data_IF_613517211171
#
_entry.id   IF_613517211171
#
_cell.length_a   1.000
_cell.length_b   1.000
_cell.length_c   1.000
_cell.angle_alpha   90.00
_cell.angle_beta   90.00
_cell.angle_gamma   90.00
#
_symmetry.space_group_name_H-M   'P 1'
#
loop_
_entity.id
_entity.type
_entity.pdbx_description
1 polymer ?
2 polymer ?
3 non-polymer ?
4 water ?
#
# COMPACT_ATOMS: atom_id res chain seq x y z
N UNK A 4 11.38 24.26 5.77
CA UNK A 4 11.01 22.86 5.98
C UNK A 4 12.06 21.92 5.42
N UNK A 5 12.79 22.39 4.43
CA UNK A 5 13.87 21.61 3.82
C UNK A 5 15.21 21.97 4.43
N UNK A 6 15.26 23.10 5.12
CA UNK A 6 16.48 23.56 5.77
C UNK A 6 16.62 22.94 7.16
N UNK A 7 15.65 22.11 7.53
CA UNK A 7 15.65 21.46 8.83
C UNK A 7 16.66 20.33 8.91
N UNK A 8 17.38 20.28 10.02
CA UNK A 8 18.33 19.20 10.28
C UNK A 8 17.55 17.92 10.59
N UNK A 9 18.22 16.78 10.54
CA UNK A 9 17.59 15.50 10.84
C UNK A 9 17.07 15.47 12.28
N UNK A 10 17.88 15.95 13.22
CA UNK A 10 17.48 16.03 14.62
C UNK A 10 16.34 17.01 14.81
N UNK A 11 16.39 18.11 14.06
CA UNK A 11 15.35 19.14 14.15
C UNK A 11 14.05 18.67 13.53
N UNK A 12 14.15 17.74 12.57
CA UNK A 12 12.98 17.16 11.95
C UNK A 12 12.27 16.21 12.91
N UNK A 13 13.07 15.40 13.62
CA UNK A 13 12.54 14.47 14.61
C UNK A 13 11.80 15.22 15.72
N UNK A 14 12.43 16.28 16.22
CA UNK A 14 11.85 17.09 17.29
C UNK A 14 10.57 17.77 16.85
N UNK A 15 10.54 18.24 15.61
CA UNK A 15 9.36 18.91 15.06
C UNK A 15 8.18 17.94 15.00
N UNK A 16 8.43 16.72 14.58
CA UNK A 16 7.39 15.71 14.47
C UNK A 16 6.91 15.24 15.83
N UNK A 17 7.83 15.09 16.77
CA UNK A 17 7.51 14.67 18.12
C UNK A 17 6.63 15.69 18.82
N UNK A 18 6.99 16.96 18.68
CA UNK A 18 6.22 18.04 19.29
C UNK A 18 4.82 18.15 18.68
N UNK A 19 4.68 17.66 17.45
CA UNK A 19 3.43 17.79 16.72
C UNK A 19 2.43 16.69 17.05
N UNK A 20 2.89 15.68 17.81
CA UNK A 20 2.07 14.53 18.15
C UNK A 20 0.73 14.90 18.79
N UNK A 21 -0.37 14.33 18.28
CA UNK A 21 -1.70 14.58 18.83
C UNK A 21 -1.92 13.82 20.13
N UNK A 22 -2.83 14.29 20.98
CA UNK A 22 -3.06 13.66 22.28
C UNK A 22 -3.82 12.35 22.18
N UNK A 23 -3.59 11.46 23.14
CA UNK A 23 -4.35 10.22 23.24
C UNK A 23 -5.68 10.48 23.91
N UNK A 24 -6.76 10.34 23.15
CA UNK A 24 -8.10 10.64 23.66
C UNK A 24 -8.73 9.43 24.33
N UNK A 25 -9.73 9.68 25.16
CA UNK A 25 -10.46 8.61 25.84
C UNK A 25 -11.81 8.35 25.17
N UNK A 26 -12.43 7.24 25.52
CA UNK A 26 -13.74 6.90 24.98
C UNK A 26 -14.83 7.26 25.98
N UNK A 27 -16.09 7.11 25.55
CA UNK A 27 -17.23 7.44 26.40
C UNK A 27 -17.66 6.26 27.25
N UNK A 34 -21.60 -5.14 25.39
CA UNK A 34 -21.19 -4.61 24.09
C UNK A 34 -22.06 -5.15 22.96
N UNK A 35 -22.76 -4.25 22.27
CA UNK A 35 -23.57 -4.61 21.12
C UNK A 35 -23.00 -3.99 19.86
N UNK A 36 -23.63 -4.25 18.73
CA UNK A 36 -23.17 -3.71 17.45
C UNK A 36 -23.30 -2.20 17.41
N UNK A 37 -24.45 -1.68 17.81
CA UNK A 37 -24.71 -0.25 17.79
C UNK A 37 -23.88 0.49 18.83
N UNK A 38 -23.67 -0.14 19.98
CA UNK A 38 -22.95 0.49 21.08
C UNK A 38 -21.47 0.69 20.78
N UNK A 39 -20.79 -0.38 20.37
CA UNK A 39 -19.36 -0.31 20.08
C UNK A 39 -19.09 0.59 18.89
N UNK A 40 -19.91 0.49 17.85
CA UNK A 40 -19.81 1.36 16.69
C UNK A 40 -20.00 2.81 17.10
N UNK A 41 -20.89 3.03 18.06
CA UNK A 41 -21.13 4.36 18.60
C UNK A 41 -19.89 4.91 19.27
N UNK A 42 -19.19 4.06 20.02
CA UNK A 42 -17.97 4.46 20.72
C UNK A 42 -16.85 4.76 19.74
N UNK A 43 -16.72 3.93 18.71
CA UNK A 43 -15.65 4.07 17.74
C UNK A 43 -15.83 5.31 16.86
N UNK A 44 -17.04 5.51 16.37
CA UNK A 44 -17.32 6.67 15.51
C UNK A 44 -17.19 7.97 16.28
N UNK A 45 -17.57 7.95 17.55
CA UNK A 45 -17.39 9.12 18.41
C UNK A 45 -15.91 9.42 18.63
N UNK A 46 -15.15 8.36 18.88
CA UNK A 46 -13.71 8.49 19.09
C UNK A 46 -13.00 8.98 17.84
N UNK A 47 -13.35 8.39 16.71
CA UNK A 47 -12.74 8.73 15.43
C UNK A 47 -13.04 10.18 15.05
N UNK A 48 -14.26 10.63 15.33
CA UNK A 48 -14.67 12.02 15.01
C UNK A 48 -13.86 13.02 15.83
N UNK A 49 -13.55 12.68 17.06
CA UNK A 49 -12.80 13.59 17.92
C UNK A 49 -11.31 13.57 17.60
N UNK A 50 -10.80 12.41 17.21
CA UNK A 50 -9.39 12.29 16.83
C UNK A 50 -9.11 13.02 15.52
N UNK A 51 -10.09 13.02 14.63
CA UNK A 51 -9.95 13.68 13.33
C UNK A 51 -9.68 15.18 13.46
N UNK A 52 -10.25 15.78 14.51
CA UNK A 52 -10.05 17.20 14.77
C UNK A 52 -8.61 17.47 15.16
N UNK A 53 -8.02 16.55 15.91
CA UNK A 53 -6.62 16.67 16.33
C UNK A 53 -5.67 16.32 15.20
N UNK A 54 -6.09 15.39 14.34
CA UNK A 54 -5.29 14.98 13.18
C UNK A 54 -5.04 16.15 12.25
N UNK A 55 -6.10 16.93 12.00
CA UNK A 55 -6.03 18.08 11.12
C UNK A 55 -5.04 19.12 11.64
N UNK A 56 -5.08 19.37 12.95
CA UNK A 56 -4.15 20.31 13.56
C UNK A 56 -2.74 19.74 13.65
N UNK A 57 -2.63 18.42 13.73
CA UNK A 57 -1.33 17.76 13.72
C UNK A 57 -0.68 17.88 12.35
N UNK A 58 -1.48 17.73 11.31
CA UNK A 58 -1.01 17.81 9.93
C UNK A 58 -0.41 19.18 9.65
N UNK A 59 -1.02 20.22 10.20
CA UNK A 59 -0.55 21.58 10.02
C UNK A 59 0.79 21.82 10.71
N UNK A 60 1.11 20.96 11.67
CA UNK A 60 2.38 21.08 12.40
C UNK A 60 3.45 20.19 11.77
N UNK A 61 3.09 19.48 10.71
CA UNK A 61 4.05 18.69 9.95
C UNK A 61 4.81 19.58 8.98
N UNK A 62 6.15 19.56 9.05
CA UNK A 62 7.02 20.39 8.22
C UNK A 62 6.73 20.28 6.73
N UNK A 63 6.39 21.41 6.10
CA UNK A 63 6.15 21.46 4.67
C UNK A 63 4.69 21.31 4.28
N UNK A 64 3.85 20.95 5.24
CA UNK A 64 2.43 20.72 4.96
C UNK A 64 1.66 22.03 4.83
N UNK A 65 2.10 23.05 5.54
CA UNK A 65 1.47 24.36 5.46
C UNK A 65 1.87 25.09 4.17
N UNK A 66 2.97 24.63 3.57
CA UNK A 66 3.45 25.20 2.31
C UNK A 66 2.56 24.79 1.16
N UNK A 67 1.77 23.75 1.37
CA UNK A 67 0.82 23.26 0.37
C UNK A 67 -0.41 24.14 0.31
N UNK A 68 -1.10 24.12 -0.83
CA UNK A 68 -2.34 24.85 -0.97
C UNK A 68 -3.45 24.19 -0.15
N UNK A 69 -4.52 24.92 0.10
CA UNK A 69 -5.65 24.39 0.87
C UNK A 69 -6.24 23.18 0.18
N UNK A 70 -6.30 23.23 -1.15
CA UNK A 70 -6.81 22.14 -1.96
C UNK A 70 -5.99 20.86 -1.75
N UNK A 71 -4.67 20.99 -1.82
CA UNK A 71 -3.78 19.84 -1.67
C UNK A 71 -3.79 19.30 -0.25
N UNK A 72 -3.92 20.18 0.73
CA UNK A 72 -4.01 19.78 2.13
C UNK A 72 -5.24 18.92 2.36
N UNK A 73 -6.36 19.33 1.76
CA UNK A 73 -7.61 18.59 1.85
C UNK A 73 -7.48 17.20 1.24
N UNK A 74 -6.90 17.15 0.04
CA UNK A 74 -6.75 15.90 -0.70
C UNK A 74 -5.92 14.87 0.08
N UNK A 75 -4.82 15.33 0.67
CA UNK A 75 -3.93 14.44 1.41
C UNK A 75 -4.60 13.88 2.66
N UNK A 76 -5.39 14.70 3.35
CA UNK A 76 -6.09 14.26 4.54
C UNK A 76 -7.27 13.35 4.21
N UNK A 77 -7.97 13.66 3.13
CA UNK A 77 -9.12 12.85 2.72
C UNK A 77 -8.73 11.43 2.33
N UNK A 78 -7.52 11.28 1.79
CA UNK A 78 -7.05 9.98 1.33
C UNK A 78 -6.39 9.18 2.45
N UNK A 79 -5.74 9.88 3.37
CA UNK A 79 -4.91 9.21 4.38
C UNK A 79 -5.50 9.14 5.79
N UNK A 80 -6.65 9.74 6.00
CA UNK A 80 -7.19 9.88 7.36
C UNK A 80 -7.37 8.57 8.11
N UNK A 81 -7.78 7.52 7.39
CA UNK A 81 -8.00 6.22 8.03
C UNK A 81 -6.68 5.50 8.25
N UNK A 82 -5.75 5.68 7.31
CA UNK A 82 -4.42 5.11 7.46
C UNK A 82 -3.73 5.69 8.69
N UNK A 83 -3.88 6.99 8.89
CA UNK A 83 -3.28 7.69 10.02
C UNK A 83 -3.89 7.23 11.33
N UNK A 84 -5.21 7.07 11.35
CA UNK A 84 -5.90 6.54 12.52
C UNK A 84 -5.41 5.14 12.87
N UNK A 85 -5.22 4.32 11.84
CA UNK A 85 -4.82 2.93 12.03
C UNK A 85 -3.39 2.80 12.54
N UNK A 86 -2.46 3.51 11.91
CA UNK A 86 -1.05 3.42 12.31
C UNK A 86 -0.87 4.00 13.71
N UNK A 87 -1.77 4.89 14.11
CA UNK A 87 -1.77 5.39 15.48
C UNK A 87 -2.25 4.32 16.43
N UNK A 88 -3.37 3.68 16.07
CA UNK A 88 -3.92 2.57 16.84
C UNK A 88 -2.92 1.42 16.96
N UNK A 89 -2.32 1.07 15.83
CA UNK A 89 -1.35 -0.02 15.77
C UNK A 89 -0.14 0.28 16.66
N UNK A 90 0.31 1.53 16.66
CA UNK A 90 1.45 1.94 17.47
C UNK A 90 1.15 1.87 18.97
N UNK A 91 -0.04 2.32 19.35
CA UNK A 91 -0.45 2.31 20.76
C UNK A 91 -0.69 0.89 21.25
N UNK A 92 -0.96 -0.02 20.32
CA UNK A 92 -1.30 -1.40 20.66
C UNK A 92 -0.07 -2.30 20.77
N UNK A 93 1.10 -1.73 20.53
CA UNK A 93 2.35 -2.49 20.55
C UNK A 93 2.61 -3.19 21.88
N UNK A 94 2.53 -2.44 22.96
CA UNK A 94 2.79 -2.99 24.29
C UNK A 94 1.61 -3.78 24.85
N UNK A 95 0.58 -3.95 24.02
CA UNK A 95 -0.58 -4.74 24.40
C UNK A 95 -0.85 -5.85 23.38
N UNK A 96 -0.06 -6.94 23.45
CA UNK A 96 -0.16 -8.06 22.50
C UNK A 96 -1.54 -8.72 22.52
N UNK A 97 -2.08 -8.98 21.33
CA UNK A 97 -3.38 -9.62 21.21
C UNK A 97 -4.53 -8.68 21.49
N UNK A 98 -4.22 -7.40 21.69
CA UNK A 98 -5.25 -6.41 22.00
C UNK A 98 -5.04 -5.12 21.22
N UNK A 99 -6.11 -4.36 21.05
CA UNK A 99 -6.06 -3.08 20.34
C UNK A 99 -6.44 -1.94 21.27
N UNK A 100 -5.58 -0.93 21.35
CA UNK A 100 -5.82 0.20 22.24
C UNK A 100 -6.36 1.40 21.48
N UNK A 101 -7.68 1.42 21.28
CA UNK A 101 -8.35 2.58 20.67
C UNK A 101 -8.26 3.75 21.62
N UNK A 102 -8.47 3.46 22.90
CA UNK A 102 -8.38 4.46 23.97
C UNK A 102 -7.90 3.75 25.24
N UNK A 103 -7.30 4.50 26.16
CA UNK A 103 -6.84 3.90 27.42
C UNK A 103 -7.96 3.20 28.19
N UNK A 104 -9.19 3.70 28.04
CA UNK A 104 -10.35 3.05 28.65
C UNK A 104 -11.10 2.17 27.67
N UNK A 105 -10.46 1.90 26.53
CA UNK A 105 -11.06 1.06 25.50
C UNK A 105 -10.03 0.15 24.84
N UNK A 106 -9.63 -0.89 25.57
CA UNK A 106 -8.69 -1.88 25.04
C UNK A 106 -9.44 -3.14 24.64
N UNK A 107 -9.47 -3.42 23.34
CA UNK A 107 -10.29 -4.51 22.81
C UNK A 107 -9.45 -5.66 22.26
N UNK A 108 -9.97 -6.89 22.43
CA UNK A 108 -9.36 -8.06 21.82
C UNK A 108 -10.17 -8.48 20.59
N UNK A 109 -9.69 -9.48 19.87
CA UNK A 109 -10.28 -9.85 18.58
C UNK A 109 -11.69 -10.40 18.69
N UNK A 110 -12.00 -11.02 19.83
CA UNK A 110 -13.33 -11.61 20.05
C UNK A 110 -14.38 -10.57 20.36
N UNK A 111 -13.94 -9.41 20.83
CA UNK A 111 -14.84 -8.27 21.03
C UNK A 111 -15.13 -7.59 19.70
N UNK A 112 -14.41 -8.00 18.67
CA UNK A 112 -14.62 -7.48 17.33
C UNK A 112 -15.75 -8.20 16.62
N UNK A 113 -16.18 -9.31 17.19
CA UNK A 113 -17.27 -10.10 16.61
C UNK A 113 -18.63 -9.50 16.94
N UNK A 114 -18.63 -8.45 17.77
CA UNK A 114 -19.85 -7.75 18.13
C UNK A 114 -20.41 -7.02 16.90
N UNK A 115 -19.52 -6.47 16.10
CA UNK A 115 -19.91 -5.80 14.87
C UNK A 115 -19.60 -6.68 13.66
N UNK A 116 -20.59 -6.88 12.81
CA UNK A 116 -20.45 -7.77 11.65
C UNK A 116 -19.41 -7.26 10.66
N UNK A 117 -18.38 -8.07 10.43
CA UNK A 117 -17.35 -7.76 9.46
C UNK A 117 -16.22 -6.90 9.99
N UNK A 118 -16.11 -6.83 11.32
CA UNK A 118 -15.07 -6.02 11.94
C UNK A 118 -13.89 -6.87 12.41
N UNK A 119 -14.15 -8.14 12.72
CA UNK A 119 -13.11 -9.02 13.25
C UNK A 119 -12.00 -9.25 12.22
N UNK A 120 -12.36 -9.16 10.94
CA UNK A 120 -11.37 -9.30 9.88
C UNK A 120 -10.42 -8.12 9.88
N UNK A 121 -10.95 -6.94 10.18
CA UNK A 121 -10.14 -5.72 10.25
C UNK A 121 -9.25 -5.76 11.49
N UNK A 122 -9.79 -6.29 12.59
CA UNK A 122 -9.03 -6.42 13.83
C UNK A 122 -7.82 -7.32 13.66
N UNK A 123 -8.00 -8.43 12.96
CA UNK A 123 -6.92 -9.39 12.75
C UNK A 123 -5.78 -8.79 11.95
N UNK A 124 -6.12 -7.93 10.99
CA UNK A 124 -5.10 -7.24 10.20
C UNK A 124 -4.38 -6.21 11.04
N UNK A 125 -5.13 -5.52 11.90
CA UNK A 125 -4.56 -4.52 12.79
C UNK A 125 -3.65 -5.15 13.83
N UNK A 126 -4.09 -6.27 14.41
CA UNK A 126 -3.30 -7.00 15.38
C UNK A 126 -2.02 -7.53 14.76
N UNK A 127 -2.08 -7.87 13.48
CA UNK A 127 -0.93 -8.40 12.76
C UNK A 127 0.12 -7.31 12.54
N UNK A 128 -0.34 -6.09 12.30
CA UNK A 128 0.56 -4.97 12.06
C UNK A 128 1.26 -4.55 13.36
N UNK A 129 0.54 -4.65 14.47
CA UNK A 129 1.10 -4.30 15.78
C UNK A 129 2.15 -5.31 16.21
N UNK A 130 1.87 -6.58 15.96
CA UNK A 130 2.82 -7.64 16.25
C UNK A 130 4.06 -7.52 15.37
N UNK A 131 3.86 -7.07 14.13
CA UNK A 131 4.95 -6.83 13.21
C UNK A 131 5.80 -5.65 13.68
N UNK A 132 5.13 -4.64 14.24
CA UNK A 132 5.83 -3.49 14.79
C UNK A 132 6.70 -3.89 15.98
N UNK A 133 6.16 -4.74 16.84
CA UNK A 133 6.88 -5.20 18.02
C UNK A 133 8.03 -6.12 17.62
N UNK A 134 7.83 -6.88 16.54
CA UNK A 134 8.86 -7.78 16.04
C UNK A 134 10.06 -7.00 15.52
N UNK A 135 9.80 -5.80 15.01
CA UNK A 135 10.85 -4.92 14.51
C UNK A 135 11.35 -3.98 15.60
N UNK A 136 10.66 -3.98 16.73
CA UNK A 136 10.97 -3.06 17.83
C UNK A 136 10.95 -1.61 17.36
N UNK A 137 9.83 -1.21 16.77
CA UNK A 137 9.67 0.12 16.21
C UNK A 137 9.82 1.21 17.26
N UNK A 138 10.64 2.22 16.96
CA UNK A 138 10.86 3.32 17.89
C UNK A 138 9.90 4.47 17.60
N UNK A 139 9.63 5.28 18.62
CA UNK A 139 8.73 6.41 18.50
C UNK A 139 9.21 7.43 17.50
N UNK A 140 10.52 7.56 17.38
CA UNK A 140 11.13 8.48 16.41
C UNK A 140 10.88 7.99 14.99
N UNK A 141 10.75 6.68 14.82
CA UNK A 141 10.48 6.09 13.52
C UNK A 141 9.00 6.16 13.18
N UNK A 142 8.16 6.01 14.20
CA UNK A 142 6.71 6.02 14.02
C UNK A 142 6.20 7.37 13.51
N UNK A 143 6.69 8.45 14.11
CA UNK A 143 6.27 9.79 13.72
C UNK A 143 6.69 10.11 12.29
N UNK A 144 7.78 9.49 11.85
CA UNK A 144 8.24 9.65 10.47
C UNK A 144 7.31 8.91 9.52
N UNK A 145 6.97 7.66 9.87
CA UNK A 145 6.09 6.84 9.05
C UNK A 145 4.72 7.47 8.90
N UNK A 146 4.19 8.02 9.98
CA UNK A 146 2.87 8.62 9.98
C UNK A 146 2.85 9.90 9.14
N UNK A 147 3.97 10.61 9.12
CA UNK A 147 4.09 11.81 8.31
C UNK A 147 4.26 11.45 6.84
N UNK A 148 4.94 10.34 6.58
CA UNK A 148 5.11 9.84 5.23
C UNK A 148 3.76 9.44 4.63
N UNK A 149 2.94 8.77 5.44
CA UNK A 149 1.59 8.39 5.04
C UNK A 149 0.76 9.59 4.63
N UNK A 150 0.84 10.65 5.41
CA UNK A 150 0.08 11.88 5.15
C UNK A 150 0.42 12.49 3.80
N UNK A 151 1.70 12.47 3.45
CA UNK A 151 2.17 13.15 2.24
C UNK A 151 2.17 12.26 1.01
N UNK A 152 2.29 10.94 1.22
CA UNK A 152 2.41 10.02 0.09
C UNK A 152 1.09 9.49 -0.45
N UNK A 153 0.15 9.20 0.45
CA UNK A 153 -1.07 8.46 0.10
C UNK A 153 -1.91 9.08 -1.02
N UNK A 154 -1.86 10.39 -1.17
CA UNK A 154 -2.66 11.06 -2.18
C UNK A 154 -1.87 11.80 -3.24
N UNK A 155 -0.55 11.63 -3.21
CA UNK A 155 0.34 12.40 -4.06
C UNK A 155 0.21 12.04 -5.55
N UNK A 156 -0.44 10.92 -5.86
CA UNK A 156 -0.59 10.47 -7.26
C UNK A 156 -2.03 10.55 -7.74
N UNK A 157 -2.90 11.12 -6.92
CA UNK A 157 -4.30 11.26 -7.28
C UNK A 157 -4.79 12.68 -7.07
N UNK A 170 5.91 18.20 -6.52
CA UNK A 170 7.36 18.07 -6.45
C UNK A 170 7.87 18.50 -5.09
N UNK A 171 7.18 19.48 -4.49
CA UNK A 171 7.51 19.93 -3.13
C UNK A 171 7.31 18.80 -2.14
N UNK A 172 6.22 18.05 -2.31
CA UNK A 172 5.89 16.94 -1.43
C UNK A 172 6.98 15.86 -1.46
N UNK A 173 7.46 15.55 -2.67
CA UNK A 173 8.42 14.47 -2.85
C UNK A 173 9.79 14.79 -2.26
N UNK A 174 10.11 16.08 -2.12
CA UNK A 174 11.38 16.47 -1.52
C UNK A 174 11.27 16.55 0.00
N UNK A 175 10.05 16.71 0.49
CA UNK A 175 9.80 16.62 1.93
C UNK A 175 9.86 15.15 2.33
N UNK A 176 9.34 14.29 1.46
CA UNK A 176 9.42 12.84 1.64
C UNK A 176 10.87 12.38 1.71
N UNK A 177 11.68 12.92 0.80
CA UNK A 177 13.10 12.60 0.77
C UNK A 177 13.79 13.05 2.07
N UNK A 178 13.33 14.16 2.62
CA UNK A 178 13.86 14.68 3.87
C UNK A 178 13.55 13.74 5.03
N UNK A 179 12.33 13.19 5.04
CA UNK A 179 11.93 12.23 6.07
C UNK A 179 12.69 10.92 5.91
N UNK A 180 13.01 10.58 4.66
CA UNK A 180 13.82 9.41 4.38
C UNK A 180 15.23 9.60 4.97
N UNK A 181 15.78 10.79 4.75
CA UNK A 181 17.07 11.15 5.33
C UNK A 181 16.98 11.14 6.86
N UNK A 182 15.80 11.48 7.36
CA UNK A 182 15.56 11.51 8.80
C UNK A 182 15.50 10.10 9.37
N UNK A 183 14.88 9.19 8.63
CA UNK A 183 14.78 7.79 9.06
C UNK A 183 16.15 7.11 9.12
N UNK A 184 16.96 7.34 8.09
CA UNK A 184 18.30 6.77 8.02
C UNK A 184 19.19 7.33 9.14
N UNK A 185 19.05 8.62 9.40
CA UNK A 185 19.81 9.28 10.45
C UNK A 185 19.54 8.66 11.82
N UNK A 186 18.29 8.28 12.05
CA UNK A 186 17.91 7.62 13.29
C UNK A 186 18.57 6.25 13.41
N UNK A 187 18.56 5.51 12.31
CA UNK A 187 19.12 4.16 12.29
C UNK A 187 20.63 4.17 12.41
N UNK A 188 21.27 5.16 11.78
CA UNK A 188 22.72 5.32 11.88
C UNK A 188 23.12 5.71 13.29
N UNK A 189 22.20 6.37 14.00
CA UNK A 189 22.43 6.79 15.37
C UNK A 189 22.33 5.60 16.32
N UNK A 190 21.50 4.63 15.97
CA UNK A 190 21.26 3.47 16.81
C UNK A 190 22.31 2.38 16.63
N UNK A 191 23.36 2.70 15.87
CA UNK A 191 24.47 1.78 15.70
C UNK A 191 24.29 0.77 14.59
N UNK A 192 23.26 0.94 13.78
CA UNK A 192 23.01 0.04 12.66
C UNK A 192 24.03 0.26 11.55
N UNK A 193 24.57 -0.84 11.03
CA UNK A 193 25.52 -0.74 9.92
C UNK A 193 24.83 -0.31 8.64
N UNK A 194 25.63 0.06 7.65
CA UNK A 194 25.13 0.57 6.38
C UNK A 194 24.11 -0.37 5.72
N UNK A 195 24.41 -1.66 5.74
CA UNK A 195 23.51 -2.67 5.19
C UNK A 195 22.24 -2.78 6.02
N UNK A 196 22.39 -2.73 7.33
CA UNK A 196 21.25 -2.82 8.25
C UNK A 196 20.34 -1.59 8.15
N UNK A 197 20.91 -0.47 7.72
CA UNK A 197 20.16 0.77 7.62
C UNK A 197 19.10 0.74 6.51
N UNK A 198 19.54 0.48 5.27
CA UNK A 198 18.61 0.49 4.15
C UNK A 198 17.73 -0.76 4.13
N UNK A 199 18.17 -1.80 4.82
CA UNK A 199 17.35 -3.00 4.98
C UNK A 199 16.16 -2.72 5.89
N UNK A 200 16.41 -2.01 6.99
CA UNK A 200 15.36 -1.66 7.93
C UNK A 200 14.42 -0.62 7.34
N UNK A 201 14.97 0.30 6.56
CA UNK A 201 14.17 1.31 5.88
C UNK A 201 13.14 0.66 4.97
N UNK A 202 13.56 -0.37 4.25
CA UNK A 202 12.69 -1.09 3.34
C UNK A 202 11.57 -1.80 4.08
N UNK A 203 11.94 -2.52 5.14
CA UNK A 203 10.98 -3.28 5.94
C UNK A 203 9.90 -2.36 6.53
N UNK A 204 10.28 -1.14 6.90
CA UNK A 204 9.34 -0.19 7.47
C UNK A 204 8.33 0.31 6.44
N UNK A 205 8.84 0.66 5.25
CA UNK A 205 8.00 1.23 4.20
C UNK A 205 7.09 0.19 3.56
N UNK A 206 7.50 -1.08 3.61
CA UNK A 206 6.68 -2.15 3.05
C UNK A 206 5.47 -2.43 3.92
N UNK A 207 5.55 -2.08 5.19
CA UNK A 207 4.42 -2.22 6.10
C UNK A 207 3.34 -1.20 5.74
N UNK A 208 3.76 -0.07 5.18
CA UNK A 208 2.84 0.96 4.72
C UNK A 208 1.91 0.44 3.63
N UNK A 209 2.40 -0.54 2.87
CA UNK A 209 1.59 -1.19 1.85
C UNK A 209 0.44 -1.95 2.50
N UNK A 210 0.71 -2.56 3.65
CA UNK A 210 -0.30 -3.30 4.38
C UNK A 210 -1.27 -2.36 5.07
N UNK A 211 -0.75 -1.23 5.56
CA UNK A 211 -1.57 -0.23 6.22
C UNK A 211 -2.58 0.37 5.24
N UNK A 212 -2.12 0.60 4.01
CA UNK A 212 -3.00 1.05 2.93
C UNK A 212 -4.09 0.01 2.67
N UNK A 213 -3.70 -1.26 2.70
CA UNK A 213 -4.62 -2.37 2.46
C UNK A 213 -5.71 -2.43 3.52
N UNK A 214 -5.32 -2.30 4.78
CA UNK A 214 -6.26 -2.30 5.89
C UNK A 214 -7.25 -1.14 5.78
N UNK A 215 -6.74 0.00 5.36
CA UNK A 215 -7.56 1.20 5.18
C UNK A 215 -8.65 0.96 4.15
N UNK A 216 -8.26 0.42 2.99
CA UNK A 216 -9.21 0.16 1.92
C UNK A 216 -10.29 -0.84 2.34
N UNK A 217 -9.90 -1.86 3.09
CA UNK A 217 -10.86 -2.82 3.61
C UNK A 217 -11.70 -2.21 4.72
N UNK A 218 -11.07 -1.33 5.50
CA UNK A 218 -11.77 -0.64 6.57
C UNK A 218 -12.72 0.41 6.05
N UNK A 219 -12.34 1.04 4.94
CA UNK A 219 -13.16 2.08 4.33
C UNK A 219 -14.43 1.49 3.73
N UNK A 220 -14.31 0.31 3.14
CA UNK A 220 -15.46 -0.39 2.57
C UNK A 220 -16.41 -0.86 3.66
N UNK A 221 -15.85 -1.24 4.80
CA UNK A 221 -16.64 -1.73 5.93
C UNK A 221 -17.48 -0.61 6.52
N UNK A 222 -16.89 0.57 6.65
CA UNK A 222 -17.61 1.74 7.18
C UNK A 222 -18.74 2.15 6.26
N UNK A 223 -18.54 1.97 4.95
CA UNK A 223 -19.55 2.30 3.96
C UNK A 223 -20.74 1.34 4.07
N UNK A 224 -20.45 0.09 4.42
CA UNK A 224 -21.49 -0.91 4.60
C UNK A 224 -22.28 -0.64 5.88
N UNK A 225 -21.58 -0.13 6.89
CA UNK A 225 -22.23 0.27 8.14
C UNK A 225 -23.15 1.46 7.88
N UNK A 226 -22.72 2.33 6.96
CA UNK A 226 -23.52 3.48 6.55
C UNK A 226 -24.80 3.02 5.85
N UNK A 227 -24.67 2.05 4.95
CA UNK A 227 -25.80 1.52 4.20
C UNK A 227 -26.75 0.73 5.10
N UNK A 228 -26.20 0.16 6.17
CA UNK A 228 -27.00 -0.60 7.12
C UNK A 228 -27.57 0.31 8.21
N UNK A 229 -27.04 1.53 8.26
CA UNK A 229 -27.46 2.54 9.24
C UNK A 229 -27.37 2.03 10.68
N UNK A 230 -26.23 1.43 11.00
CA UNK A 230 -25.99 0.93 12.35
C UNK A 230 -25.96 2.07 13.36
N UNK A 231 -25.16 3.09 13.06
CA UNK A 231 -25.06 4.26 13.91
C UNK A 231 -24.88 5.51 13.05
N UNK A 232 -25.65 6.56 13.35
CA UNK A 232 -25.53 7.83 12.60
C UNK A 232 -24.14 8.43 12.70
N UNK A 233 -23.45 8.53 11.57
CA UNK A 233 -22.10 9.09 11.53
C UNK A 233 -22.16 10.61 11.54
N UNK A 234 -21.12 11.25 12.06
CA UNK A 234 -21.03 12.70 12.04
C UNK A 234 -20.85 13.18 10.60
N UNK A 235 -21.23 14.42 10.34
CA UNK A 235 -21.13 14.99 9.00
C UNK A 235 -19.68 15.02 8.53
N UNK A 236 -18.76 15.29 9.45
CA UNK A 236 -17.34 15.29 9.14
C UNK A 236 -16.88 13.90 8.72
N UNK A 237 -17.23 12.91 9.52
CA UNK A 237 -16.85 11.52 9.26
C UNK A 237 -17.43 11.03 7.95
N UNK A 238 -18.61 11.54 7.59
CA UNK A 238 -19.26 11.19 6.34
C UNK A 238 -18.56 11.85 5.16
N UNK A 239 -18.09 13.08 5.35
CA UNK A 239 -17.38 13.78 4.29
C UNK A 239 -16.03 13.14 4.00
N UNK A 240 -15.36 12.66 5.04
CA UNK A 240 -14.11 11.94 4.88
C UNK A 240 -14.36 10.59 4.20
N UNK A 241 -15.54 10.03 4.46
CA UNK A 241 -15.91 8.74 3.91
C UNK A 241 -16.40 8.86 2.47
N UNK A 242 -17.03 9.99 2.16
CA UNK A 242 -17.55 10.23 0.82
C UNK A 242 -16.44 10.62 -0.15
N UNK A 243 -15.30 11.02 0.41
CA UNK A 243 -14.14 11.39 -0.41
C UNK A 243 -13.53 10.18 -1.10
N UNK A 244 -13.96 8.99 -0.71
CA UNK A 244 -13.50 7.75 -1.33
C UNK A 244 -14.58 7.13 -2.20
N UNK A 245 -15.83 7.40 -1.85
CA UNK A 245 -16.99 6.90 -2.59
C UNK A 245 -16.98 5.38 -2.73
N UNK B 4 19.47 -19.92 -2.58
CA UNK B 4 18.59 -18.78 -2.71
C UNK B 4 19.02 -17.65 -1.77
N UNK B 5 19.68 -18.01 -0.68
CA UNK B 5 20.13 -17.03 0.31
C UNK B 5 21.61 -16.70 0.12
N UNK B 6 22.22 -17.32 -0.88
CA UNK B 6 23.63 -17.11 -1.18
C UNK B 6 23.82 -16.60 -2.61
N UNK B 7 22.90 -15.76 -3.07
CA UNK B 7 22.98 -15.18 -4.40
C UNK B 7 23.59 -13.77 -4.34
N UNK B 8 24.58 -13.53 -5.18
CA UNK B 8 25.20 -12.21 -5.35
C UNK B 8 24.18 -11.28 -6.03
N UNK B 9 24.17 -10.00 -5.67
CA UNK B 9 23.24 -9.03 -6.23
C UNK B 9 23.12 -9.10 -7.76
N UNK B 10 24.25 -9.32 -8.43
CA UNK B 10 24.26 -9.47 -9.88
C UNK B 10 23.55 -10.76 -10.29
N UNK B 11 23.79 -11.83 -9.52
CA UNK B 11 23.15 -13.11 -9.77
C UNK B 11 21.65 -13.01 -9.51
N UNK B 12 21.27 -12.16 -8.56
CA UNK B 12 19.86 -11.93 -8.25
C UNK B 12 19.14 -11.25 -9.40
N UNK B 13 19.79 -10.25 -9.98
CA UNK B 13 19.19 -9.48 -11.08
C UNK B 13 18.86 -10.36 -12.29
N UNK B 14 19.88 -11.00 -12.85
CA UNK B 14 19.72 -11.83 -14.05
C UNK B 14 18.80 -13.02 -13.80
N UNK B 15 18.74 -13.47 -12.55
CA UNK B 15 17.81 -14.53 -12.19
C UNK B 15 16.39 -14.05 -12.39
N UNK B 16 16.10 -12.85 -11.90
CA UNK B 16 14.79 -12.24 -12.06
C UNK B 16 14.54 -11.84 -13.50
N UNK B 17 15.61 -11.47 -14.21
CA UNK B 17 15.49 -11.07 -15.61
C UNK B 17 15.14 -12.27 -16.49
N UNK B 18 15.76 -13.40 -16.23
CA UNK B 18 15.49 -14.62 -17.00
C UNK B 18 14.11 -15.17 -16.68
N UNK B 19 13.62 -14.90 -15.48
CA UNK B 19 12.34 -15.42 -15.01
C UNK B 19 11.16 -14.67 -15.60
N UNK B 20 11.44 -13.55 -16.26
CA UNK B 20 10.40 -12.68 -16.81
C UNK B 20 9.44 -13.43 -17.73
N UNK B 21 8.14 -13.27 -17.47
CA UNK B 21 7.10 -13.85 -18.34
C UNK B 21 7.05 -13.12 -19.68
N UNK B 22 6.54 -13.78 -20.72
CA UNK B 22 6.46 -13.12 -22.03
C UNK B 22 5.33 -12.10 -22.09
N UNK B 23 5.38 -11.21 -23.08
CA UNK B 23 4.29 -10.27 -23.29
C UNK B 23 3.28 -10.89 -24.25
N UNK B 24 2.09 -11.14 -23.73
CA UNK B 24 1.04 -11.80 -24.51
C UNK B 24 0.25 -10.77 -25.32
N UNK B 25 -0.36 -11.25 -26.41
CA UNK B 25 -1.17 -10.38 -27.27
C UNK B 25 -2.65 -10.47 -26.90
N UNK B 26 -3.43 -9.53 -27.43
CA UNK B 26 -4.86 -9.50 -27.19
C UNK B 26 -5.62 -10.06 -28.39
N UNK B 27 -6.93 -9.88 -28.38
CA UNK B 27 -7.78 -10.33 -29.49
C UNK B 27 -8.55 -9.14 -30.06
N UNK B 28 -7.93 -7.96 -29.98
CA UNK B 28 -8.54 -6.73 -30.44
C UNK B 28 -8.69 -6.68 -31.95
N UNK B 29 -9.83 -6.17 -32.41
CA UNK B 29 -10.10 -6.03 -33.85
C UNK B 29 -10.06 -4.56 -34.24
N UNK B 35 -17.94 -1.18 -27.25
CA UNK B 35 -18.69 -2.13 -26.43
C UNK B 35 -17.98 -2.43 -25.12
N UNK B 36 -18.69 -2.22 -24.03
CA UNK B 36 -18.16 -2.45 -22.69
C UNK B 36 -17.99 -3.93 -22.40
N UNK B 37 -18.84 -4.75 -23.01
CA UNK B 37 -18.78 -6.20 -22.82
C UNK B 37 -17.60 -6.80 -23.58
N UNK B 38 -17.20 -6.16 -24.67
CA UNK B 38 -16.08 -6.65 -25.47
C UNK B 38 -14.76 -6.20 -24.86
N UNK B 39 -14.71 -4.95 -24.41
CA UNK B 39 -13.51 -4.38 -23.80
C UNK B 39 -13.12 -5.15 -22.55
N UNK B 40 -14.12 -5.42 -21.69
CA UNK B 40 -13.89 -6.24 -20.50
C UNK B 40 -13.51 -7.66 -20.90
N UNK B 41 -14.12 -8.15 -21.98
CA UNK B 41 -13.82 -9.47 -22.49
C UNK B 41 -12.37 -9.62 -22.89
N UNK B 42 -11.82 -8.57 -23.50
CA UNK B 42 -10.42 -8.56 -23.91
C UNK B 42 -9.50 -8.58 -22.69
N UNK B 43 -9.87 -7.83 -21.66
CA UNK B 43 -9.04 -7.72 -20.47
C UNK B 43 -9.10 -8.97 -19.60
N UNK B 44 -10.29 -9.52 -19.41
CA UNK B 44 -10.48 -10.74 -18.63
C UNK B 44 -9.76 -11.92 -19.28
N UNK B 45 -9.86 -12.01 -20.60
CA UNK B 45 -9.19 -13.06 -21.35
C UNK B 45 -7.67 -12.93 -21.30
N UNK B 46 -7.20 -11.70 -21.44
CA UNK B 46 -5.76 -11.42 -21.42
C UNK B 46 -5.16 -11.70 -20.05
N UNK B 47 -5.85 -11.26 -19.00
CA UNK B 47 -5.38 -11.46 -17.65
C UNK B 47 -5.38 -12.94 -17.27
N UNK B 48 -6.38 -13.67 -17.75
CA UNK B 48 -6.50 -15.09 -17.47
C UNK B 48 -5.34 -15.88 -18.07
N UNK B 49 -4.89 -15.46 -19.25
CA UNK B 49 -3.76 -16.12 -19.90
C UNK B 49 -2.44 -15.67 -19.25
N UNK B 50 -2.42 -14.45 -18.74
CA UNK B 50 -1.23 -13.93 -18.07
C UNK B 50 -1.03 -14.61 -16.71
N UNK B 51 -2.13 -15.00 -16.08
CA UNK B 51 -2.08 -15.65 -14.77
C UNK B 51 -1.33 -16.97 -14.82
N UNK B 52 -1.40 -17.64 -15.97
CA UNK B 52 -0.72 -18.92 -16.14
C UNK B 52 0.80 -18.73 -16.15
N UNK B 53 1.26 -17.67 -16.78
CA UNK B 53 2.69 -17.38 -16.86
C UNK B 53 3.21 -16.78 -15.56
N UNK B 54 2.34 -16.06 -14.84
CA UNK B 54 2.72 -15.48 -13.56
C UNK B 54 3.02 -16.56 -12.54
N UNK B 55 2.24 -17.63 -12.57
CA UNK B 55 2.43 -18.77 -11.68
C UNK B 55 3.79 -19.42 -11.89
N UNK B 56 4.16 -19.60 -13.15
CA UNK B 56 5.45 -20.18 -13.49
C UNK B 56 6.59 -19.18 -13.31
N UNK B 57 6.27 -17.90 -13.38
CA UNK B 57 7.24 -16.86 -13.08
C UNK B 57 7.55 -16.84 -11.59
N UNK B 58 6.52 -17.00 -10.78
CA UNK B 58 6.64 -16.97 -9.33
C UNK B 58 7.56 -18.06 -8.81
N UNK B 59 7.50 -19.24 -9.45
CA UNK B 59 8.33 -20.37 -9.05
C UNK B 59 9.80 -20.10 -9.32
N UNK B 60 10.09 -19.32 -10.35
CA UNK B 60 11.47 -19.00 -10.70
C UNK B 60 12.02 -17.86 -9.85
N UNK B 61 11.14 -17.21 -9.11
CA UNK B 61 11.56 -16.19 -8.15
C UNK B 61 12.22 -16.86 -6.95
N UNK B 62 13.49 -16.51 -6.68
CA UNK B 62 14.30 -17.12 -5.63
C UNK B 62 13.64 -17.13 -4.25
N UNK B 63 13.53 -18.31 -3.66
CA UNK B 63 12.98 -18.44 -2.32
C UNK B 63 11.51 -18.84 -2.29
N UNK B 64 10.80 -18.58 -3.38
CA UNK B 64 9.37 -18.83 -3.45
C UNK B 64 9.03 -20.33 -3.37
N UNK B 65 9.83 -21.14 -4.04
CA UNK B 65 9.60 -22.59 -4.05
C UNK B 65 9.97 -23.22 -2.71
N UNK B 66 10.76 -22.52 -1.91
CA UNK B 66 11.15 -23.00 -0.59
C UNK B 66 9.97 -22.95 0.37
N UNK B 67 8.99 -22.12 0.06
CA UNK B 67 7.79 -22.01 0.87
C UNK B 67 6.88 -23.21 0.65
N UNK B 68 5.89 -23.37 1.52
CA UNK B 68 4.92 -24.46 1.39
C UNK B 68 3.92 -24.15 0.29
N UNK B 69 3.20 -25.17 -0.18
CA UNK B 69 2.20 -25.00 -1.22
C UNK B 69 1.12 -24.02 -0.79
N UNK B 70 0.72 -24.12 0.48
CA UNK B 70 -0.29 -23.23 1.04
C UNK B 70 0.17 -21.78 1.00
N UNK B 71 1.41 -21.54 1.39
CA UNK B 71 1.96 -20.19 1.43
C UNK B 71 2.14 -19.62 0.03
N UNK B 72 2.46 -20.48 -0.93
CA UNK B 72 2.58 -20.07 -2.33
C UNK B 72 1.25 -19.60 -2.87
N UNK B 73 0.19 -20.36 -2.56
CA UNK B 73 -1.16 -20.02 -2.98
C UNK B 73 -1.61 -18.69 -2.39
N UNK B 74 -1.34 -18.51 -1.10
CA UNK B 74 -1.77 -17.31 -0.39
C UNK B 74 -1.15 -16.03 -0.95
N UNK B 75 0.15 -16.07 -1.25
CA UNK B 75 0.84 -14.90 -1.76
C UNK B 75 0.32 -14.48 -3.13
N UNK B 76 0.11 -15.45 -4.01
CA UNK B 76 -0.36 -15.17 -5.36
C UNK B 76 -1.80 -14.66 -5.37
N UNK B 77 -2.64 -15.25 -4.53
CA UNK B 77 -4.04 -14.84 -4.43
C UNK B 77 -4.20 -13.39 -3.99
N UNK B 78 -3.25 -12.92 -3.18
CA UNK B 78 -3.31 -11.56 -2.65
C UNK B 78 -2.63 -10.55 -3.58
N UNK B 79 -1.65 -11.03 -4.35
CA UNK B 79 -0.82 -10.13 -5.14
C UNK B 79 -1.01 -10.21 -6.65
N UNK B 80 -1.86 -11.11 -7.12
CA UNK B 80 -1.96 -11.38 -8.57
C UNK B 80 -2.34 -10.13 -9.38
N UNK B 81 -3.25 -9.32 -8.86
CA UNK B 81 -3.68 -8.13 -9.57
C UNK B 81 -2.63 -7.02 -9.47
N UNK B 82 -1.94 -6.96 -8.34
CA UNK B 82 -0.85 -6.01 -8.15
C UNK B 82 0.25 -6.25 -9.18
N UNK B 83 0.62 -7.51 -9.36
CA UNK B 83 1.67 -7.88 -10.29
C UNK B 83 1.27 -7.60 -11.73
N UNK B 84 0.00 -7.86 -12.05
CA UNK B 84 -0.54 -7.52 -13.37
C UNK B 84 -0.48 -6.02 -13.61
N UNK B 85 -0.80 -5.25 -12.57
CA UNK B 85 -0.86 -3.80 -12.69
C UNK B 85 0.52 -3.17 -12.86
N UNK B 86 1.50 -3.63 -12.09
CA UNK B 86 2.84 -3.06 -12.17
C UNK B 86 3.51 -3.49 -13.48
N UNK B 87 3.04 -4.59 -14.06
CA UNK B 87 3.51 -5.03 -15.36
C UNK B 87 2.98 -4.11 -16.44
N UNK B 88 1.68 -3.86 -16.39
CA UNK B 88 1.02 -2.93 -17.30
C UNK B 88 1.63 -1.54 -17.22
N UNK B 89 1.85 -1.09 -15.99
CA UNK B 89 2.41 0.23 -15.74
C UNK B 89 3.83 0.36 -16.30
N UNK B 90 4.62 -0.71 -16.16
CA UNK B 90 5.99 -0.73 -16.67
C UNK B 90 6.03 -0.75 -18.20
N UNK B 91 5.13 -1.53 -18.80
CA UNK B 91 5.06 -1.62 -20.26
C UNK B 91 4.58 -0.30 -20.86
N UNK B 92 3.80 0.45 -20.10
CA UNK B 92 3.19 1.68 -20.59
C UNK B 92 4.06 2.92 -20.34
N UNK B 93 5.27 2.69 -19.83
CA UNK B 93 6.16 3.77 -19.44
C UNK B 93 6.50 4.70 -20.61
N UNK B 94 6.72 4.11 -21.78
CA UNK B 94 7.10 4.89 -22.96
C UNK B 94 5.89 5.28 -23.80
N UNK B 95 4.70 5.19 -23.20
CA UNK B 95 3.47 5.55 -23.90
C UNK B 95 2.59 6.46 -23.04
N UNK B 96 2.93 7.75 -22.97
CA UNK B 96 2.20 8.74 -22.16
C UNK B 96 0.72 8.85 -22.54
N UNK B 97 -0.16 8.79 -21.54
CA UNK B 97 -1.58 8.94 -21.77
C UNK B 97 -2.24 7.67 -22.28
N UNK B 98 -1.49 6.58 -22.33
CA UNK B 98 -2.00 5.31 -22.82
C UNK B 98 -1.53 4.13 -21.99
N UNK B 99 -2.36 3.09 -21.89
CA UNK B 99 -2.01 1.87 -21.17
C UNK B 99 -1.78 0.72 -22.13
N UNK B 100 -0.55 0.21 -22.14
CA UNK B 100 -0.18 -0.88 -23.04
C UNK B 100 -0.54 -2.24 -22.44
N UNK B 101 -1.81 -2.60 -22.51
CA UNK B 101 -2.26 -3.91 -22.04
C UNK B 101 -1.62 -5.01 -22.86
N UNK B 102 -1.46 -4.74 -24.16
CA UNK B 102 -0.83 -5.67 -25.09
C UNK B 102 -0.32 -4.86 -26.28
N UNK B 103 0.70 -5.38 -26.98
CA UNK B 103 1.26 -4.69 -28.15
C UNK B 103 0.20 -4.33 -29.19
N UNK B 104 -0.89 -5.07 -29.21
CA UNK B 104 -1.99 -4.77 -30.13
C UNK B 104 -3.19 -4.19 -29.40
N UNK B 105 -2.99 -3.80 -28.14
CA UNK B 105 -4.05 -3.20 -27.34
C UNK B 105 -3.55 -2.03 -26.51
N UNK B 106 -3.44 -0.88 -27.17
CA UNK B 106 -2.99 0.35 -26.52
C UNK B 106 -4.19 1.25 -26.24
N UNK B 107 -4.67 1.23 -25.00
CA UNK B 107 -5.91 1.91 -24.65
C UNK B 107 -5.71 3.33 -24.14
N UNK B 108 -6.51 4.26 -24.65
CA UNK B 108 -6.48 5.65 -24.23
C UNK B 108 -7.32 5.84 -22.98
N UNK B 109 -7.12 6.94 -22.27
CA UNK B 109 -7.97 7.25 -21.10
C UNK B 109 -9.42 7.35 -21.55
N UNK B 110 -9.68 8.05 -22.66
CA UNK B 110 -11.04 8.21 -23.16
C UNK B 110 -11.67 6.87 -23.52
N UNK B 111 -10.84 5.91 -23.92
CA UNK B 111 -11.31 4.57 -24.24
C UNK B 111 -11.71 3.83 -22.96
N UNK B 112 -11.16 4.27 -21.83
CA UNK B 112 -11.47 3.68 -20.55
C UNK B 112 -12.89 3.98 -20.10
N UNK B 113 -13.46 5.06 -20.64
CA UNK B 113 -14.82 5.46 -20.29
C UNK B 113 -15.86 4.52 -20.88
N UNK B 114 -15.42 3.63 -21.76
CA UNK B 114 -16.30 2.64 -22.37
C UNK B 114 -16.92 1.75 -21.31
N UNK B 115 -16.17 1.51 -20.24
CA UNK B 115 -16.66 0.75 -19.10
C UNK B 115 -16.84 1.67 -17.89
N UNK B 116 -18.04 1.67 -17.33
CA UNK B 116 -18.35 2.51 -16.17
C UNK B 116 -17.55 2.08 -14.94
N UNK B 117 -16.84 3.03 -14.35
CA UNK B 117 -16.05 2.76 -13.17
C UNK B 117 -14.63 2.35 -13.48
N UNK B 118 -14.33 2.23 -14.77
CA UNK B 118 -13.00 1.80 -15.21
C UNK B 118 -12.06 2.99 -15.41
N UNK B 119 -12.62 4.13 -15.82
CA UNK B 119 -11.83 5.32 -16.11
C UNK B 119 -11.07 5.82 -14.89
N UNK B 120 -11.67 5.68 -13.71
CA UNK B 120 -11.02 6.09 -12.47
C UNK B 120 -9.80 5.23 -12.18
N UNK B 121 -9.87 3.96 -12.57
CA UNK B 121 -8.75 3.04 -12.41
C UNK B 121 -7.68 3.34 -13.44
N UNK B 122 -8.12 3.64 -14.67
CA UNK B 122 -7.22 4.01 -15.75
C UNK B 122 -6.36 5.21 -15.38
N UNK B 123 -6.98 6.19 -14.73
CA UNK B 123 -6.28 7.40 -14.31
C UNK B 123 -5.18 7.08 -13.30
N UNK B 124 -5.50 6.21 -12.35
CA UNK B 124 -4.53 5.81 -11.33
C UNK B 124 -3.37 5.06 -11.96
N UNK B 125 -3.67 4.22 -12.95
CA UNK B 125 -2.66 3.46 -13.66
C UNK B 125 -1.77 4.37 -14.50
N UNK B 126 -2.39 5.37 -15.13
CA UNK B 126 -1.66 6.34 -15.95
C UNK B 126 -0.71 7.17 -15.09
N UNK B 127 -1.17 7.55 -13.91
CA UNK B 127 -0.36 8.34 -12.99
C UNK B 127 0.84 7.55 -12.50
N UNK B 128 0.62 6.28 -12.20
CA UNK B 128 1.70 5.40 -11.75
C UNK B 128 2.74 5.22 -12.84
N UNK B 129 2.26 5.09 -14.08
CA UNK B 129 3.15 4.95 -15.23
C UNK B 129 3.92 6.24 -15.46
N UNK B 130 3.24 7.36 -15.29
CA UNK B 130 3.87 8.67 -15.45
C UNK B 130 4.92 8.86 -14.36
N UNK B 131 4.63 8.37 -13.15
CA UNK B 131 5.57 8.47 -12.04
C UNK B 131 6.84 7.66 -12.31
N UNK B 132 6.66 6.48 -12.91
CA UNK B 132 7.80 5.63 -13.26
C UNK B 132 8.71 6.29 -14.28
N UNK B 133 8.12 7.01 -15.22
CA UNK B 133 8.86 7.68 -16.28
C UNK B 133 9.64 8.87 -15.74
N UNK B 134 9.02 9.60 -14.82
CA UNK B 134 9.68 10.72 -14.17
C UNK B 134 10.91 10.26 -13.39
N UNK B 135 10.78 9.10 -12.74
CA UNK B 135 11.88 8.52 -11.99
C UNK B 135 12.86 7.80 -12.90
N UNK B 136 12.46 7.60 -14.16
CA UNK B 136 13.22 6.81 -15.11
C UNK B 136 13.53 5.44 -14.55
N UNK B 137 12.47 4.68 -14.27
CA UNK B 137 12.60 3.36 -13.68
C UNK B 137 13.36 2.40 -14.59
N UNK B 138 14.37 1.74 -14.05
CA UNK B 138 15.16 0.78 -14.81
C UNK B 138 14.53 -0.61 -14.73
N UNK B 139 14.75 -1.41 -15.77
CA UNK B 139 14.19 -2.75 -15.84
C UNK B 139 14.67 -3.63 -14.70
N UNK B 140 15.92 -3.46 -14.31
CA UNK B 140 16.49 -4.22 -13.21
C UNK B 140 15.81 -3.88 -11.89
N UNK B 141 15.35 -2.64 -11.78
CA UNK B 141 14.63 -2.19 -10.59
C UNK B 141 13.20 -2.70 -10.62
N UNK B 142 12.64 -2.79 -11.82
CA UNK B 142 11.26 -3.24 -12.00
C UNK B 142 11.05 -4.68 -11.56
N UNK B 143 11.94 -5.56 -12.01
CA UNK B 143 11.83 -6.98 -11.66
C UNK B 143 12.07 -7.21 -10.17
N UNK B 144 12.81 -6.30 -9.54
CA UNK B 144 13.01 -6.35 -8.09
C UNK B 144 11.72 -5.97 -7.37
N UNK B 145 11.10 -4.88 -7.81
CA UNK B 145 9.86 -4.40 -7.22
C UNK B 145 8.74 -5.42 -7.38
N UNK B 146 8.65 -6.04 -8.55
CA UNK B 146 7.61 -7.00 -8.84
C UNK B 146 7.76 -8.25 -7.96
N UNK B 147 9.00 -8.59 -7.65
CA UNK B 147 9.28 -9.74 -6.79
C UNK B 147 9.00 -9.40 -5.34
N UNK B 148 9.19 -8.13 -4.97
CA UNK B 148 8.88 -7.66 -3.64
C UNK B 148 7.38 -7.75 -3.39
N UNK B 149 6.60 -7.31 -4.37
CA UNK B 149 5.14 -7.38 -4.30
C UNK B 149 4.66 -8.80 -4.05
N UNK B 150 5.30 -9.77 -4.71
CA UNK B 150 4.94 -11.17 -4.56
C UNK B 150 5.16 -11.67 -3.13
N UNK B 151 6.24 -11.21 -2.51
CA UNK B 151 6.64 -11.72 -1.20
C UNK B 151 6.11 -10.88 -0.04
N UNK B 152 5.65 -9.67 -0.32
CA UNK B 152 5.26 -8.74 0.73
C UNK B 152 3.75 -8.59 0.90
N UNK B 153 3.00 -8.75 -0.19
CA UNK B 153 1.57 -8.45 -0.17
C UNK B 153 0.76 -9.38 0.74
N UNK B 154 1.31 -10.53 1.08
CA UNK B 154 0.60 -11.47 1.92
C UNK B 154 1.43 -12.11 3.01
N UNK B 155 2.58 -11.51 3.31
CA UNK B 155 3.50 -12.08 4.30
C UNK B 155 2.93 -11.98 5.72
N UNK B 156 2.25 -10.88 6.02
CA UNK B 156 1.68 -10.68 7.35
C UNK B 156 0.17 -10.88 7.35
N UNK B 157 -0.28 -11.94 6.68
CA UNK B 157 -1.70 -12.26 6.60
C UNK B 157 -1.93 -13.76 6.73
N UNK B 169 6.95 -15.41 7.67
CA UNK B 169 8.09 -16.28 7.94
C UNK B 169 9.40 -15.51 7.92
N UNK B 170 10.38 -15.99 8.68
CA UNK B 170 11.68 -15.33 8.75
C UNK B 170 12.48 -15.54 7.46
N UNK B 171 12.09 -16.55 6.68
CA UNK B 171 12.75 -16.82 5.41
C UNK B 171 12.37 -15.78 4.36
N UNK B 172 11.08 -15.43 4.33
CA UNK B 172 10.56 -14.47 3.37
C UNK B 172 11.21 -13.10 3.54
N UNK B 173 11.26 -12.62 4.78
CA UNK B 173 11.89 -11.34 5.07
C UNK B 173 13.39 -11.39 4.82
N UNK B 174 13.98 -12.58 4.96
CA UNK B 174 15.40 -12.76 4.69
C UNK B 174 15.68 -12.65 3.20
N UNK B 175 14.70 -13.05 2.38
CA UNK B 175 14.80 -12.92 0.94
C UNK B 175 14.52 -11.47 0.52
N UNK B 176 13.52 -10.87 1.15
CA UNK B 176 13.17 -9.47 0.90
C UNK B 176 14.35 -8.55 1.15
N UNK B 177 15.11 -8.85 2.20
CA UNK B 177 16.31 -8.08 2.52
C UNK B 177 17.36 -8.20 1.42
N UNK B 178 17.44 -9.38 0.81
CA UNK B 178 18.40 -9.61 -0.27
C UNK B 178 18.00 -8.82 -1.52
N UNK B 179 16.69 -8.68 -1.73
CA UNK B 179 16.19 -7.89 -2.85
C UNK B 179 16.44 -6.41 -2.57
N UNK B 180 16.37 -6.03 -1.30
CA UNK B 180 16.68 -4.67 -0.88
C UNK B 180 18.15 -4.37 -1.14
N UNK B 181 19.01 -5.32 -0.78
CA UNK B 181 20.45 -5.20 -1.03
C UNK B 181 20.71 -5.05 -2.53
N UNK B 182 19.93 -5.76 -3.34
CA UNK B 182 20.07 -5.74 -4.78
C UNK B 182 19.74 -4.37 -5.36
N UNK B 183 18.64 -3.78 -4.89
CA UNK B 183 18.22 -2.45 -5.33
C UNK B 183 19.28 -1.41 -5.00
N UNK B 184 19.84 -1.50 -3.80
CA UNK B 184 20.93 -0.61 -3.39
C UNK B 184 22.15 -0.82 -4.29
N UNK B 185 22.44 -2.09 -4.58
CA UNK B 185 23.54 -2.45 -5.46
C UNK B 185 23.37 -1.86 -6.85
N UNK B 186 22.13 -1.82 -7.32
CA UNK B 186 21.82 -1.27 -8.64
C UNK B 186 22.02 0.24 -8.67
N UNK B 187 21.55 0.92 -7.63
CA UNK B 187 21.65 2.37 -7.54
C UNK B 187 23.08 2.82 -7.29
N UNK B 188 23.84 2.01 -6.57
CA UNK B 188 25.24 2.33 -6.27
C UNK B 188 26.08 2.30 -7.53
N UNK B 189 25.91 1.25 -8.33
CA UNK B 189 26.67 1.08 -9.55
C UNK B 189 26.18 2.07 -10.62
N UNK B 190 24.97 2.60 -10.41
CA UNK B 190 24.43 3.65 -11.29
C UNK B 190 25.10 5.00 -11.03
N UNK B 191 25.98 5.04 -10.03
CA UNK B 191 26.76 6.24 -9.75
C UNK B 191 26.17 7.14 -8.69
N UNK B 192 25.01 6.78 -8.17
CA UNK B 192 24.31 7.60 -7.19
C UNK B 192 25.05 7.62 -5.85
N UNK B 193 25.05 8.77 -5.18
CA UNK B 193 25.58 8.87 -3.82
C UNK B 193 24.69 8.04 -2.88
N UNK B 194 25.20 7.70 -1.70
CA UNK B 194 24.45 6.83 -0.79
C UNK B 194 23.20 7.51 -0.26
N UNK B 195 23.26 8.84 -0.12
CA UNK B 195 22.07 9.59 0.26
C UNK B 195 21.01 9.45 -0.83
N UNK B 196 21.46 9.46 -2.09
CA UNK B 196 20.57 9.28 -3.23
C UNK B 196 20.05 7.85 -3.30
N UNK B 197 20.87 6.90 -2.86
CA UNK B 197 20.48 5.49 -2.87
C UNK B 197 19.30 5.24 -1.95
N UNK B 198 19.39 5.75 -0.73
CA UNK B 198 18.35 5.57 0.28
C UNK B 198 17.07 6.31 -0.11
N UNK B 199 17.23 7.48 -0.73
CA UNK B 199 16.08 8.27 -1.17
C UNK B 199 15.32 7.58 -2.30
N UNK B 200 16.05 7.11 -3.31
CA UNK B 200 15.44 6.44 -4.44
C UNK B 200 14.79 5.13 -4.03
N UNK B 201 15.45 4.42 -3.11
CA UNK B 201 14.90 3.19 -2.55
C UNK B 201 13.55 3.44 -1.89
N UNK B 202 13.48 4.53 -1.14
CA UNK B 202 12.24 4.92 -0.45
C UNK B 202 11.15 5.26 -1.45
N UNK B 203 11.50 6.02 -2.48
CA UNK B 203 10.54 6.46 -3.49
C UNK B 203 9.90 5.29 -4.23
N UNK B 204 10.70 4.27 -4.53
CA UNK B 204 10.20 3.09 -5.23
C UNK B 204 9.22 2.28 -4.39
N UNK B 205 9.56 2.09 -3.11
CA UNK B 205 8.75 1.27 -2.22
C UNK B 205 7.46 1.97 -1.81
N UNK B 206 7.47 3.30 -1.82
CA UNK B 206 6.28 4.07 -1.50
C UNK B 206 5.26 4.00 -2.64
N UNK B 207 5.75 3.74 -3.85
CA UNK B 207 4.89 3.56 -5.01
C UNK B 207 4.08 2.28 -4.87
N UNK B 208 4.67 1.27 -4.24
CA UNK B 208 4.01 -0.01 -4.01
C UNK B 208 2.74 0.15 -3.17
N UNK B 209 2.71 1.18 -2.32
CA UNK B 209 1.53 1.48 -1.53
C UNK B 209 0.38 1.90 -2.42
N UNK B 210 0.69 2.69 -3.45
CA UNK B 210 -0.32 3.14 -4.40
C UNK B 210 -0.75 2.01 -5.33
N UNK B 211 0.15 1.07 -5.56
CA UNK B 211 -0.15 -0.08 -6.40
C UNK B 211 -1.11 -1.01 -5.66
N UNK B 212 -0.91 -1.15 -4.36
CA UNK B 212 -1.85 -1.88 -3.51
C UNK B 212 -3.21 -1.22 -3.54
N UNK B 213 -3.21 0.11 -3.53
CA UNK B 213 -4.44 0.90 -3.56
C UNK B 213 -5.22 0.67 -4.83
N UNK B 214 -4.51 0.72 -5.97
CA UNK B 214 -5.14 0.48 -7.26
C UNK B 214 -5.70 -0.94 -7.34
N UNK B 215 -5.00 -1.87 -6.70
CA UNK B 215 -5.42 -3.27 -6.69
C UNK B 215 -6.71 -3.46 -5.91
N UNK B 216 -6.79 -2.85 -4.72
CA UNK B 216 -7.99 -2.92 -3.90
C UNK B 216 -9.18 -2.31 -4.62
N UNK B 217 -8.97 -1.14 -5.24
CA UNK B 217 -10.00 -0.47 -6.01
C UNK B 217 -10.38 -1.29 -7.24
N UNK B 218 -9.37 -1.80 -7.93
CA UNK B 218 -9.59 -2.61 -9.12
C UNK B 218 -10.31 -3.91 -8.80
N UNK B 219 -10.01 -4.49 -7.65
CA UNK B 219 -10.63 -5.73 -7.22
C UNK B 219 -12.12 -5.50 -6.92
N UNK B 220 -12.42 -4.38 -6.28
CA UNK B 220 -13.80 -4.01 -5.96
C UNK B 220 -14.59 -3.74 -7.23
N UNK B 221 -13.90 -3.23 -8.25
CA UNK B 221 -14.53 -2.98 -9.55
C UNK B 221 -14.81 -4.30 -10.25
N UNK B 222 -13.88 -5.24 -10.14
CA UNK B 222 -14.02 -6.56 -10.74
C UNK B 222 -15.15 -7.36 -10.11
N UNK B 223 -15.30 -7.22 -8.79
CA UNK B 223 -16.34 -7.92 -8.06
C UNK B 223 -17.73 -7.42 -8.45
N UNK B 224 -17.79 -6.18 -8.94
CA UNK B 224 -19.04 -5.59 -9.39
C UNK B 224 -19.37 -6.04 -10.81
N UNK B 225 -18.35 -6.53 -11.52
CA UNK B 225 -18.55 -7.10 -12.85
C UNK B 225 -18.94 -8.57 -12.79
N UNK B 226 -18.94 -9.11 -11.57
CA UNK B 226 -19.36 -10.52 -11.34
C UNK B 226 -20.85 -10.37 -11.04
N UNK B 227 -21.43 -9.25 -11.42
CA UNK B 227 -22.87 -9.01 -11.25
C UNK B 227 -23.46 -9.16 -12.64
N UNK B 228 -23.87 -10.39 -12.98
CA UNK B 228 -24.41 -10.70 -14.33
C UNK B 228 -23.44 -10.18 -15.39
N UNK B 232 -18.20 -13.11 -19.76
CA UNK B 232 -16.87 -13.45 -20.29
C UNK B 232 -15.82 -13.54 -19.19
N UNK B 233 -16.09 -14.35 -18.17
CA UNK B 233 -15.19 -14.47 -17.03
C UNK B 233 -14.81 -15.94 -16.80
N UNK B 234 -13.50 -16.22 -16.78
CA UNK B 234 -13.00 -17.59 -16.65
C UNK B 234 -13.06 -18.11 -15.22
N UNK B 235 -12.71 -19.38 -15.05
CA UNK B 235 -12.76 -20.03 -13.74
C UNK B 235 -11.60 -19.63 -12.83
N UNK B 236 -10.38 -19.68 -13.36
CA UNK B 236 -9.19 -19.33 -12.59
C UNK B 236 -9.26 -17.90 -12.10
N UNK B 237 -9.79 -17.02 -12.94
CA UNK B 237 -9.93 -15.61 -12.59
C UNK B 237 -10.96 -15.42 -11.48
N UNK B 238 -11.96 -16.29 -11.46
CA UNK B 238 -13.00 -16.25 -10.44
C UNK B 238 -12.43 -16.61 -9.06
N UNK B 239 -11.60 -17.64 -9.03
CA UNK B 239 -10.98 -18.08 -7.77
C UNK B 239 -10.04 -17.01 -7.24
N UNK B 240 -9.38 -16.29 -8.14
CA UNK B 240 -8.51 -15.18 -7.78
C UNK B 240 -9.33 -14.03 -7.22
N UNK B 241 -10.55 -13.88 -7.74
CA UNK B 241 -11.46 -12.84 -7.27
C UNK B 241 -12.14 -13.27 -5.97
N UNK B 242 -12.47 -14.55 -5.88
CA UNK B 242 -13.13 -15.09 -4.70
C UNK B 242 -12.20 -15.12 -3.50
N UNK B 243 -10.90 -15.12 -3.76
CA UNK B 243 -9.89 -15.16 -2.70
C UNK B 243 -9.92 -13.90 -1.84
N UNK B 244 -10.46 -12.82 -2.39
CA UNK B 244 -10.58 -11.57 -1.65
C UNK B 244 -11.98 -11.41 -1.07
N UNK B 245 -12.68 -12.53 -0.91
CA UNK B 245 -14.03 -12.56 -0.35
C UNK B 245 -14.98 -11.66 -1.12
N UNK C 3 -17.22 22.12 2.47
CA UNK C 3 -16.63 21.02 3.20
C UNK C 3 -16.20 21.45 4.60
N UNK C 4 -16.51 20.63 5.59
CA UNK C 4 -16.13 20.90 6.98
C UNK C 4 -14.62 20.88 7.12
N UNK C 5 -13.97 20.02 6.34
CA UNK C 5 -12.51 19.88 6.37
C UNK C 5 -11.82 21.19 6.01
N UNK C 6 -12.51 22.04 5.25
CA UNK C 6 -11.98 23.35 4.88
C UNK C 6 -11.83 24.25 6.09
N UNK C 7 -12.90 24.38 6.86
CA UNK C 7 -12.93 25.28 8.01
C UNK C 7 -11.95 24.86 9.10
N UNK C 8 -11.80 23.56 9.30
CA UNK C 8 -10.93 23.03 10.33
C UNK C 8 -9.45 23.21 9.97
N UNK C 9 -9.16 23.23 8.68
CA UNK C 9 -7.81 23.48 8.20
C UNK C 9 -7.45 24.96 8.28
N UNK C 10 -8.47 25.79 8.45
CA UNK C 10 -8.28 27.23 8.56
C UNK C 10 -8.54 27.72 9.98
N UNK D 3 -8.90 -25.84 -5.81
CA UNK D 3 -8.30 -24.60 -6.28
C UNK D 3 -7.42 -24.84 -7.51
N UNK D 4 -7.70 -24.12 -8.59
CA UNK D 4 -6.94 -24.25 -9.82
C UNK D 4 -5.49 -23.80 -9.62
N UNK D 5 -5.31 -22.74 -8.84
CA UNK D 5 -4.00 -22.20 -8.55
C UNK D 5 -3.09 -23.23 -7.88
N UNK D 6 -3.64 -23.96 -6.92
CA UNK D 6 -2.88 -24.97 -6.20
C UNK D 6 -2.45 -26.11 -7.11
N UNK D 7 -3.28 -26.41 -8.11
CA UNK D 7 -2.98 -27.46 -9.06
C UNK D 7 -1.95 -27.00 -10.08
N UNK D 8 -2.09 -25.76 -10.54
CA UNK D 8 -1.16 -25.18 -11.50
C UNK D 8 0.22 -24.98 -10.88
N UNK D 9 0.25 -24.85 -9.55
CA UNK D 9 1.51 -24.76 -8.81
C UNK D 9 2.11 -26.15 -8.62
N UNK D 10 1.41 -27.17 -9.14
CA UNK D 10 1.84 -28.56 -9.05
C UNK D 10 2.06 -29.01 -7.62
#
# INVERSE_FOLDING_TARGET
MSLALSLTADQMVSALLDAEPPILYSEYDPTRPFSEASMMGLLTNLADRELVHMINWAKRVPGFVDLTLHDQVHLLECAWLEILMIGLVWRSMEHPGKLLFAPNLLLDRNQGKCVEGMVEIFDMLLATSSRFRMMNLQGEEFVCLKSIILLNSGVYTFLSSTLKSLEEKDHIHRVLDKITDTLIHLMAKAGLTLQQQHQRLAQLLLILSHIRHMSNKGMEHLYSMKCKNVVPLSDLLLEMLDAHRLHAPTS
MSLALSLTADQMVSALLDAEPPILYSEYDPTRPFSEASMMGLLTNLADRELVHMINWAKRVPGFVDLTLHDQVHLLECAWLEILMIGLVWRSMEHPGKLLFAPNLLLDRNQGKCVEGMVEIFDMLLATSSRFRMMNLQGEEFVCLKSIILLNSGVYTFLSSTLKSLEEKDHIHRVLDKITDTLIHLMAKAGLTLQQQHQRLAQLLLILSHIRHMSNKGMEHLYSMKCKNVVPLSDLLLEMLDAHRLHAPTS
KHKILHRLLQDSS
KHKILHRLLQDSS
#
